data_IF_154532413809
#
_entry.id   IF_154532413809
#
_cell.length_a   1.000
_cell.length_b   1.000
_cell.length_c   1.000
_cell.angle_alpha   90.00
_cell.angle_beta   90.00
_cell.angle_gamma   90.00
#
_symmetry.space_group_name_H-M   'P 1'
#
loop_
_entity.id
_entity.type
_entity.pdbx_description
1 polymer ?
#
# COMPACT_ATOMS: atom_id res chain seq x y z
N UNK A 1 -17.42 -15.30 -13.21
CA UNK A 1 -18.35 -14.46 -12.62
C UNK A 1 -19.53 -15.00 -11.49
N UNK A 2 -19.38 -14.84 -10.23
CA UNK A 2 -20.58 -15.21 -9.55
C UNK A 2 -21.81 -14.80 -9.66
N UNK A 3 -23.04 -15.10 -10.05
CA UNK A 3 -24.56 -14.73 -9.85
C UNK A 3 -24.62 -14.01 -8.54
N UNK A 4 -25.10 -12.55 -7.70
CA UNK A 4 -25.62 -11.89 -6.69
C UNK A 4 -26.08 -13.17 -5.55
N UNK A 5 -27.13 -13.50 -6.16
CA UNK A 5 -27.96 -14.98 -5.47
C UNK A 5 -26.90 -15.43 -4.86
N UNK A 6 -25.73 -16.45 -5.62
CA UNK A 6 -24.87 -17.34 -5.15
C UNK A 6 -23.57 -16.49 -4.47
N UNK A 7 -23.48 -15.45 -4.56
CA UNK A 7 -22.76 -14.62 -3.70
C UNK A 7 -23.13 -14.36 -2.43
N UNK A 8 -24.52 -14.18 -2.18
CA UNK A 8 -25.11 -14.06 -0.96
C UNK A 8 -25.46 -15.03 -0.07
N UNK A 9 -25.79 -15.95 -1.02
CA UNK A 9 -25.66 -17.66 -0.01
C UNK A 9 -24.71 -17.85 0.68
N UNK A 10 -23.36 -17.89 -0.37
CA UNK A 10 -22.22 -17.94 -0.01
C UNK A 10 -21.84 -17.21 1.68
N UNK A 11 -21.81 -15.70 1.03
CA UNK A 11 -21.63 -15.49 2.30
C UNK A 11 -22.47 -15.53 3.94
N UNK A 12 -22.84 -15.49 3.63
CA UNK A 12 -24.46 -16.55 4.62
C UNK A 12 -23.88 -18.07 5.39
N UNK A 13 -23.16 -18.93 4.63
CA UNK A 13 -22.90 -20.20 4.76
C UNK A 13 -21.41 -20.03 5.16
N UNK A 14 -20.52 -19.21 4.64
CA UNK A 14 -19.44 -19.51 5.44
C UNK A 14 -18.69 -18.73 6.99
N UNK A 15 -19.71 -18.12 7.32
CA UNK A 15 -19.14 -18.23 8.56
C UNK A 15 -19.56 -19.32 9.85
N UNK A 16 -20.18 -19.69 8.91
CA UNK A 16 -21.09 -21.03 10.22
C UNK A 16 -20.38 -22.33 9.79
N UNK A 17 -19.71 -22.30 9.15
CA UNK A 17 -18.33 -23.48 8.48
C UNK A 17 -17.05 -23.72 9.85
N UNK A 18 -17.49 -24.36 10.23
CA UNK A 18 -16.23 -25.12 11.67
C UNK A 18 -15.17 -25.28 11.25
N UNK A 19 -14.51 -24.95 10.07
CA UNK A 19 -13.27 -25.21 9.85
C UNK A 19 -12.65 -24.14 9.43
N UNK A 20 -11.55 -24.09 9.01
CA UNK A 20 -10.35 -23.22 8.84
C UNK A 20 -10.33 -23.09 6.98
N UNK A 21 -11.06 -21.93 6.71
CA UNK A 21 -10.52 -21.31 5.47
C UNK A 21 -9.84 -20.44 5.03
N UNK A 22 -9.22 -20.90 3.59
CA UNK A 22 -7.91 -19.77 3.49
C UNK A 22 -8.82 -19.44 1.74
N UNK A 23 -9.26 -18.19 1.81
CA UNK A 23 -9.98 -17.24 1.05
C UNK A 23 -9.19 -16.81 0.08
N UNK A 24 -9.01 -16.51 -0.99
CA UNK A 24 -8.46 -15.77 -2.11
C UNK A 24 -9.96 -14.93 -2.74
N UNK A 25 -9.76 -13.73 -2.55
CA UNK A 25 -10.90 -12.97 -3.68
C UNK A 25 -10.55 -11.11 -4.00
N UNK A 26 -10.99 -10.62 -4.77
CA UNK A 26 -10.82 -9.43 -5.24
C UNK A 26 -11.62 -8.56 -4.59
N UNK A 27 -12.76 -9.09 -4.10
CA UNK A 27 -13.97 -8.13 -3.70
C UNK A 27 -13.72 -7.92 -2.15
N UNK A 28 -13.74 -6.87 -1.84
CA UNK A 28 -13.35 -6.64 -0.12
C UNK A 28 -14.45 -6.16 0.12
N UNK A 29 -15.38 -6.48 0.14
CA UNK A 29 -16.80 -6.61 0.85
C UNK A 29 -17.08 -7.78 1.27
N UNK A 30 -16.72 -8.67 0.56
CA UNK A 30 -16.96 -10.17 0.67
C UNK A 30 -15.81 -10.83 1.45
N UNK A 31 -14.34 -10.24 1.06
CA UNK A 31 -13.49 -10.53 2.38
C UNK A 31 -13.85 -9.86 3.98
N UNK A 32 -14.45 -8.69 3.95
CA UNK A 32 -14.29 -7.85 4.94
C UNK A 32 -15.95 -8.95 5.68
N UNK A 33 -16.69 -9.38 5.12
CA UNK A 33 -17.54 -10.35 5.98
C UNK A 33 -17.49 -11.09 6.49
N UNK A 34 -16.50 -12.26 6.26
CA UNK A 34 -16.12 -13.63 5.74
C UNK A 34 -14.26 -13.87 6.99
N UNK A 35 -13.86 -13.04 6.21
CA UNK A 35 -12.72 -13.34 7.02
C UNK A 35 -12.01 -12.87 8.32
N UNK A 36 -11.63 -13.25 9.29
CA UNK A 36 -11.37 -12.83 10.92
C UNK A 36 -10.08 -12.26 10.83
N UNK A 37 -9.33 -12.80 9.72
CA UNK A 37 -7.35 -12.45 9.56
C UNK A 37 -7.32 -12.48 8.74
N UNK A 38 -6.11 -11.29 7.83
CA UNK A 38 -5.84 -11.47 6.28
C UNK A 38 -4.14 -11.68 6.34
N UNK A 39 -4.37 -12.04 5.39
CA UNK A 39 -2.73 -12.40 5.31
C UNK A 39 -2.41 -12.00 4.13
N UNK A 40 -1.73 -11.11 4.10
CA UNK A 40 -0.90 -9.82 3.65
C UNK A 40 0.75 -10.42 2.36
N UNK A 41 0.40 -10.39 1.55
CA UNK A 41 1.91 -10.90 0.73
C UNK A 41 2.43 -9.49 0.06
N UNK A 42 3.87 -9.46 0.39
CA UNK A 42 4.14 -8.28 -0.02
C UNK A 42 5.56 -8.32 -0.15
N UNK A 43 6.68 -8.35 -1.32
CA UNK A 43 7.97 -8.04 -1.28
C UNK A 43 8.85 -9.96 -0.76
N UNK A 44 7.77 -11.03 -1.02
CA UNK A 44 8.23 -12.03 -0.93
C UNK A 44 7.97 -12.54 0.46
N UNK A 45 6.93 -11.83 1.71
CA UNK A 45 7.14 -11.53 3.23
C UNK A 45 5.60 -11.87 3.19
N UNK A 46 4.92 -12.50 4.55
CA UNK A 46 3.54 -12.39 4.66
C UNK A 46 3.49 -12.30 5.97
N UNK A 47 2.89 -11.03 5.80
CA UNK A 47 2.61 -10.27 6.92
C UNK A 47 1.03 -10.30 7.75
N UNK A 48 0.66 -11.08 8.87
CA UNK A 48 -0.35 -11.29 9.36
C UNK A 48 -1.45 -10.34 10.08
N UNK A 49 -2.41 -9.65 9.88
CA UNK A 49 -3.34 -8.91 10.60
C UNK A 49 -4.54 -9.45 10.64
N UNK A 50 -4.84 -9.27 12.03
CA UNK A 50 -6.17 -10.05 12.87
C UNK A 50 -7.59 -8.32 12.45
N UNK A 51 -8.53 -9.64 12.16
CA UNK A 51 -9.61 -8.71 11.72
C UNK A 51 -9.62 -8.90 10.39
N UNK A 52 -11.00 -8.36 9.87
CA UNK A 52 -11.59 -7.91 8.99
C UNK A 52 -10.49 -7.25 7.52
N UNK A 53 -11.62 -7.31 6.19
CA UNK A 53 -10.54 -6.49 5.42
C UNK A 53 -10.24 -4.95 5.44
N UNK A 54 -11.28 -4.33 6.29
CA UNK A 54 -11.42 -2.60 6.32
C UNK A 54 -10.03 -2.68 7.50
N UNK A 55 -10.12 -3.58 8.96
CA UNK A 55 -9.57 -3.13 10.01
C UNK A 55 -7.80 -3.58 9.47
N UNK A 56 -7.40 -4.45 8.18
CA UNK A 56 -6.50 -4.61 7.64
C UNK A 56 -5.84 -3.24 6.81
N UNK A 57 -6.45 -2.55 5.50
CA UNK A 57 -6.27 -1.39 5.36
C UNK A 57 -5.84 -0.08 5.72
N UNK A 58 -6.62 0.02 6.64
CA UNK A 58 -6.40 1.02 8.23
C UNK A 58 -5.00 1.07 8.67
N UNK A 59 -4.92 -0.18 9.20
CA UNK A 59 -3.53 -0.49 10.14
C UNK A 59 -2.41 -0.45 9.15
N UNK A 60 -2.64 -0.89 7.71
CA UNK A 60 -1.68 -1.26 7.00
C UNK A 60 -1.14 0.88 6.56
N UNK A 61 -2.14 1.24 6.10
CA UNK A 61 -2.15 2.69 6.00
C UNK A 61 -1.64 3.33 6.90
N UNK A 62 -1.44 3.08 7.93
CA UNK A 62 -1.03 3.83 9.07
C UNK A 62 0.30 3.41 9.37
N UNK A 63 0.83 2.16 9.24
CA UNK A 63 2.21 1.58 9.72
C UNK A 63 2.78 2.09 8.65
N UNK A 64 2.32 2.08 7.20
CA UNK A 64 3.32 3.17 6.27
C UNK A 64 3.12 4.32 6.23
N UNK A 65 2.52 5.40 6.86
CA UNK A 65 2.40 6.84 6.65
C UNK A 65 3.37 6.69 8.26
N UNK A 66 3.17 6.24 9.15
CA UNK A 66 4.15 5.74 10.26
C UNK A 66 5.43 5.95 9.68
N UNK A 67 6.20 4.80 9.16
CA UNK A 67 7.27 4.69 8.41
C UNK A 67 7.93 5.69 7.54
N UNK A 68 6.97 6.33 6.33
CA UNK A 68 7.41 7.39 5.64
C UNK A 68 7.61 8.52 6.70
N UNK A 69 6.88 9.03 7.72
CA UNK A 69 7.05 10.14 8.40
C UNK A 69 8.57 9.72 9.43
N UNK A 70 9.16 8.74 9.70
CA UNK A 70 9.97 8.78 10.70
C UNK A 70 11.42 8.25 9.41
N UNK A 71 11.43 7.74 8.08
CA UNK A 71 12.27 8.12 7.64
C UNK A 71 12.39 9.92 6.82
N UNK A 72 11.41 10.30 6.91
CA UNK A 72 11.68 11.56 6.16
C UNK A 72 12.15 12.79 7.24
N UNK A 73 11.67 12.66 8.80
CA UNK A 73 12.74 12.64 9.89
C UNK A 73 13.91 12.37 10.09
N UNK A 74 14.08 11.04 9.98
CA UNK A 74 16.02 11.11 9.74
C UNK A 74 16.61 11.52 8.65
N UNK A 75 16.20 11.49 7.21
CA UNK A 75 16.39 12.32 6.34
C UNK A 75 16.95 13.76 6.40
N UNK A 76 15.90 14.30 7.02
CA UNK A 76 16.07 15.51 7.00
C UNK A 76 17.22 15.68 8.44
N UNK A 77 17.27 15.42 9.41
CA UNK A 77 17.99 14.98 10.55
C UNK A 77 19.82 14.81 9.77
N UNK A 78 19.72 13.71 8.67
CA UNK A 78 21.40 13.65 8.50
C UNK A 78 21.54 14.83 7.39
N UNK A 79 20.16 14.94 6.43
CA UNK A 79 20.16 16.40 6.26
C UNK A 79 21.26 17.43 6.41
N UNK A 80 19.98 17.79 7.75
CA UNK A 80 20.87 19.02 8.67
C UNK A 80 22.40 18.61 9.07
N UNK A 81 22.78 17.65 9.62
CA UNK A 81 24.16 17.44 10.29
C UNK A 81 25.18 17.43 9.12
N UNK A 82 24.73 17.11 7.72
CA UNK A 82 25.99 16.77 6.70
C UNK A 82 25.72 18.23 6.33
N UNK A 83 25.14 19.18 6.10
CA UNK A 83 24.97 20.52 5.88
C UNK A 83 26.00 21.72 6.96
N UNK A 84 25.99 20.92 8.25
CA UNK A 84 26.91 21.72 9.62
C UNK A 84 28.21 21.17 9.02
N UNK A 85 28.49 20.00 9.05
CA UNK A 85 30.06 19.39 8.77
C UNK A 85 30.10 20.27 7.36
N UNK A 86 29.59 20.41 6.02
CA UNK A 86 30.22 20.88 5.29
C UNK A 86 30.89 22.08 5.27
N UNK A 87 29.83 22.78 5.58
CA UNK A 87 30.11 24.12 6.13
C UNK A 87 31.58 24.50 7.06
N UNK A 88 31.95 23.84 7.95
CA UNK A 88 32.38 23.92 9.29
C UNK A 88 33.57 22.83 8.94
N UNK A 89 33.93 21.98 7.99
CA UNK A 89 34.58 21.15 7.81
C UNK A 89 36.32 22.06 7.85
N UNK A 90 36.54 23.79 7.05
CA UNK A 90 37.50 23.86 6.77
C UNK A 90 37.77 24.97 7.91
N UNK A 91 37.47 25.27 9.26
CA UNK A 91 36.98 26.19 9.93
C UNK A 91 37.49 25.79 11.80
N UNK A 92 37.31 26.77 12.52
CA UNK A 92 38.11 26.79 13.95
C UNK A 92 36.81 25.95 15.05
N UNK A 93 36.23 25.41 14.13
CA UNK A 93 35.20 24.10 14.74
C UNK A 93 35.42 22.68 14.56
N UNK A 94 36.50 22.24 14.28
CA UNK A 94 36.74 21.05 13.88
C UNK A 94 36.98 20.09 14.63
N UNK A 95 36.58 19.99 15.78
CA UNK A 95 36.88 18.68 17.06
C UNK A 95 34.87 18.70 16.93
N UNK A 96 34.26 19.78 16.66
CA UNK A 96 32.90 19.77 16.64
C UNK A 96 32.03 18.95 15.72
N UNK A 97 32.97 18.99 14.25
CA UNK A 97 32.46 18.22 13.30
C UNK A 97 32.93 16.98 13.47
N UNK A 98 34.06 16.78 13.51
CA UNK A 98 34.94 15.20 13.69
C UNK A 98 33.74 14.16 14.55
N UNK A 99 33.03 15.16 15.88
CA UNK A 99 32.19 14.67 16.59
C UNK A 99 30.75 13.70 15.98
N UNK A 100 30.60 14.87 15.42
CA UNK A 100 29.17 15.06 14.64
C UNK A 100 29.35 13.87 13.18
N UNK A 101 30.71 13.90 12.74
CA UNK A 101 30.73 12.61 11.51
C UNK A 101 30.61 11.23 12.03
N UNK A 102 31.19 10.82 13.23
CA UNK A 102 31.02 9.94 13.82
C UNK A 102 30.22 9.37 14.61
N UNK A 103 29.04 10.39 14.87
CA UNK A 103 27.96 10.23 15.39
C UNK A 103 26.75 9.80 14.10
N UNK A 104 26.95 10.47 12.61
CA UNK A 104 26.33 10.25 11.44
C UNK A 104 26.70 9.05 11.04
N UNK A 105 28.41 8.16 11.11
CA UNK A 105 28.49 7.22 10.72
C UNK A 105 28.35 5.84 11.80
N UNK A 106 27.35 5.98 12.80
CA UNK A 106 27.38 5.39 14.23
C UNK A 106 25.55 5.11 13.42
N UNK A 107 24.64 6.08 12.76
CA UNK A 107 23.34 5.73 12.46
C UNK A 107 23.23 4.40 11.86
N UNK A 108 22.18 3.96 12.06
CA UNK A 108 21.91 2.91 10.97
C UNK A 108 21.42 3.16 9.99
N UNK A 109 21.67 2.26 8.90
CA UNK A 109 21.12 2.23 7.70
C UNK A 109 20.12 3.19 7.37
N UNK A 110 19.57 4.18 6.95
CA UNK A 110 18.43 4.50 6.08
C UNK A 110 17.52 4.49 5.02
N UNK A 111 16.72 2.62 5.17
CA UNK A 111 15.99 1.77 4.11
C UNK A 111 14.47 3.10 4.25
N UNK A 112 14.16 3.48 2.67
CA UNK A 112 13.40 3.75 2.09
C UNK A 112 12.06 2.57 2.85
N UNK A 113 10.84 3.51 2.64
CA UNK A 113 9.78 2.87 3.26
C UNK A 113 9.20 1.82 1.47
N UNK A 114 9.47 0.26 1.63
CA UNK A 114 8.70 -0.29 0.72
C UNK A 114 7.10 0.60 0.07
N UNK A 115 7.69 0.85 -1.41
CA UNK A 115 6.46 1.46 -2.03
C UNK A 115 5.50 0.45 -3.26
N UNK A 116 4.52 0.13 -3.09
CA UNK A 116 3.55 -0.81 -3.87
C UNK A 116 3.61 0.31 -5.16
N UNK A 117 3.66 -0.23 -6.47
CA UNK A 117 3.83 -0.32 -7.70
C UNK A 117 2.66 0.20 -7.96
N UNK A 118 2.82 1.88 -8.52
CA UNK A 118 1.58 2.36 -8.64
C UNK A 118 0.91 1.48 -10.07
N UNK A 119 -0.33 1.11 -10.18
CA UNK A 119 -1.04 0.58 -11.27
C UNK A 119 -1.28 1.74 -12.32
N UNK A 120 -0.45 2.28 -13.27
CA UNK A 120 -1.10 3.22 -14.15
C UNK A 120 -1.87 2.93 -15.41
N UNK A 121 -3.10 2.92 -15.05
CA UNK A 121 -3.90 2.18 -16.61
C UNK A 121 -3.47 3.17 -17.25
N UNK A 122 -3.46 3.24 -18.59
CA UNK A 122 -3.55 4.17 -19.56
C UNK A 122 -4.60 3.95 -20.59
N UNK A 123 -6.01 4.38 -20.86
CA UNK A 123 -6.93 4.08 -21.57
C UNK A 123 -6.31 4.59 -22.74
N UNK A 124 -7.04 4.01 -23.93
CA UNK A 124 -7.25 4.54 -25.28
C UNK A 124 -7.74 5.97 -25.14
N UNK A 125 -7.44 6.95 -26.25
CA UNK A 125 -8.09 7.64 -26.30
C UNK A 125 -9.45 6.77 -27.48
N UNK A 126 -10.58 6.87 -27.52
CA UNK A 126 -11.83 6.30 -28.46
C UNK A 126 -11.56 7.26 -28.54
N UNK A 127 -12.03 6.89 -30.29
CA UNK A 127 -12.80 7.98 -31.13
C UNK A 127 -13.96 8.27 -30.59
N UNK A 128 -14.34 9.54 -30.85
CA UNK A 128 -16.08 9.63 -30.60
C UNK A 128 -16.88 8.57 -31.49
N UNK A 129 -17.65 7.30 -30.83
CA UNK A 129 -18.78 7.14 -31.76
C UNK A 129 -19.92 7.78 -31.97
N UNK A 130 -20.41 8.09 -32.87
CA UNK A 130 -21.88 8.55 -33.29
C UNK A 130 -22.91 8.00 -32.36
N UNK A 131 -23.67 8.38 -32.06
CA UNK A 131 -24.47 8.77 -31.23
C UNK A 131 -25.42 7.39 -31.40
N UNK A 132 -25.94 6.79 -32.53
CA UNK A 132 -26.55 6.10 -33.29
C UNK A 132 -25.36 5.13 -33.42
N UNK A 133 -24.99 3.96 -32.95
CA UNK A 133 -24.25 2.82 -32.75
C UNK A 133 -25.14 1.92 -33.53
N UNK A 134 -26.13 1.63 -33.23
CA UNK A 134 -27.26 0.45 -33.56
C UNK A 134 -28.61 1.03 -34.32
N UNK A 135 -28.83 0.91 -35.48
CA UNK A 135 -29.96 1.35 -36.13
C UNK A 135 -30.59 0.25 -36.89
N UNK A 136 -31.69 -0.23 -36.36
CA UNK A 136 -32.11 -1.31 -36.75
C UNK A 136 -33.71 -0.99 -37.67
N UNK A 137 -32.99 -1.23 -39.45
CA UNK A 137 -34.46 -1.17 -40.37
C UNK A 137 -35.09 -2.22 -40.26
N UNK A 138 -36.06 -2.41 -40.89
CA UNK A 138 -37.01 -3.45 -40.30
C UNK A 138 -36.85 -4.74 -40.17
N UNK A 139 -37.11 -4.07 -38.70
CA UNK A 139 -37.49 -5.27 -38.01
C UNK A 139 -39.55 -5.63 -37.70
N UNK A 140 -39.39 -6.56 -38.75
CA UNK A 140 -40.94 -6.74 -38.91
C UNK A 140 -41.47 -8.08 -37.46
N UNK A 141 -42.56 -7.79 -37.25
CA UNK A 141 -43.02 -8.38 -36.23
C UNK A 141 -44.06 -9.52 -36.67
#
# INVERSE_FOLDING_TARGET
>A
MLDLKSLYWLKNFLPEWQGTLVIVSHDRHFLDSVCTDIIHLTGQTLEVYRGNYTAFECTRREKHLRQKREYEAQAAHRKHVKTFIDRFNAGTRAASVQSRIKALEKLPDLKPPEEEPEVVLRFLEIEEVSKNLIQLDNVFT
#
